data_IF_654233665939
#
_entry.id   IF_654233665939
#
_cell.length_a   1.000
_cell.length_b   1.000
_cell.length_c   1.000
_cell.angle_alpha   90.00
_cell.angle_beta   90.00
_cell.angle_gamma   90.00
#
_symmetry.space_group_name_H-M   'P 1'
#
loop_
_entity.id
_entity.type
_entity.pdbx_description
1 polymer ?
#
# COMPACT_ATOMS: atom_id res chain seq x y z
N UNK A 1 -58.90 47.83 55.34
CA UNK A 1 -59.29 46.96 54.91
C UNK A 1 -59.20 46.27 53.63
N UNK A 2 -59.19 45.28 53.81
CA UNK A 2 -59.77 44.15 52.78
C UNK A 2 -59.50 44.28 51.27
N UNK A 3 -58.24 43.34 50.36
CA UNK A 3 -57.98 41.74 50.50
C UNK A 3 -57.93 41.69 48.89
N UNK A 4 -56.50 41.00 48.86
CA UNK A 4 -56.28 40.16 47.93
C UNK A 4 -56.88 40.39 46.30
N UNK A 5 -55.80 40.24 45.17
CA UNK A 5 -55.73 39.94 44.10
C UNK A 5 -54.95 38.92 43.49
N UNK A 6 -54.56 37.74 43.49
CA UNK A 6 -53.69 36.90 42.79
C UNK A 6 -53.89 36.70 41.09
N UNK A 7 -52.53 37.40 40.58
CA UNK A 7 -52.78 36.35 39.17
C UNK A 7 -51.32 36.07 38.80
N UNK A 8 -50.91 34.53 38.91
CA UNK A 8 -50.00 34.14 38.24
C UNK A 8 -49.27 34.50 36.78
N UNK A 9 -47.98 34.11 36.31
CA UNK A 9 -47.68 33.49 35.03
C UNK A 9 -46.62 33.24 35.88
N UNK A 10 -46.12 31.74 35.16
CA UNK A 10 -44.68 31.08 35.00
C UNK A 10 -43.81 31.57 34.03
N UNK A 11 -42.64 32.03 34.51
CA UNK A 11 -41.76 32.05 33.94
C UNK A 11 -40.81 31.10 32.83
N UNK A 12 -41.32 31.04 31.62
CA UNK A 12 -40.55 29.68 30.89
C UNK A 12 -39.11 30.31 30.73
N UNK A 13 -38.15 29.88 31.15
CA UNK A 13 -36.79 29.48 30.71
C UNK A 13 -36.35 29.84 29.00
N UNK A 14 -35.98 31.14 28.69
CA UNK A 14 -35.92 31.22 27.54
C UNK A 14 -34.27 30.39 27.00
N UNK A 15 -34.62 29.60 25.77
CA UNK A 15 -33.72 28.69 25.78
C UNK A 15 -33.01 30.06 24.27
N UNK A 16 -31.49 30.30 24.30
CA UNK A 16 -31.05 30.58 23.16
C UNK A 16 -30.10 30.39 22.20
N UNK A 17 -29.61 30.40 21.25
CA UNK A 17 -29.54 31.73 20.51
C UNK A 17 -29.86 31.41 18.73
N UNK A 18 -30.91 32.28 18.29
CA UNK A 18 -31.03 32.15 16.79
C UNK A 18 -29.77 32.53 16.35
N UNK A 19 -28.88 31.39 15.73
CA UNK A 19 -28.09 31.07 14.54
C UNK A 19 -28.71 31.15 13.28
N UNK A 20 -28.74 32.42 12.41
CA UNK A 20 -29.05 32.21 10.99
C UNK A 20 -28.21 31.72 10.18
N UNK A 21 -28.40 30.29 10.49
CA UNK A 21 -27.43 29.60 8.97
C UNK A 21 -27.89 29.95 7.13
N UNK A 22 -26.78 31.01 6.94
CA UNK A 22 -26.91 31.37 5.52
C UNK A 22 -26.52 30.23 5.17
N UNK A 23 -27.85 29.54 3.94
CA UNK A 23 -28.10 28.87 3.19
C UNK A 23 -27.03 29.14 2.04
N UNK A 24 -25.94 28.43 1.88
CA UNK A 24 -25.05 28.62 0.74
C UNK A 24 -25.69 27.76 0.01
N UNK A 25 -25.85 27.93 -1.45
CA UNK A 25 -26.27 26.85 -2.53
C UNK A 25 -24.93 26.33 -3.17
N UNK A 26 -24.54 25.47 -3.65
CA UNK A 26 -23.11 24.95 -4.49
C UNK A 26 -23.78 24.36 -5.63
N UNK A 27 -23.39 25.67 -6.54
CA UNK A 27 -24.09 24.78 -8.07
C UNK A 27 -22.82 24.42 -8.72
N UNK A 28 -22.57 23.20 -8.70
CA UNK A 28 -21.99 22.05 -9.16
C UNK A 28 -21.52 22.60 -11.05
N UNK A 29 -19.88 23.02 -10.80
CA UNK A 29 -19.67 22.99 -12.35
C UNK A 29 -19.84 22.07 -13.45
N UNK A 30 -20.21 21.07 -13.87
CA UNK A 30 -19.51 19.89 -14.80
C UNK A 30 -18.91 20.49 -15.54
N UNK A 31 -17.86 19.93 -15.91
CA UNK A 31 -16.09 20.14 -16.96
C UNK A 31 -17.15 20.69 -17.96
N UNK A 32 -16.32 21.92 -17.62
CA UNK A 32 -16.87 22.82 -19.17
C UNK A 32 -15.96 22.19 -20.30
N UNK A 33 -15.52 21.36 -20.50
CA UNK A 33 -14.16 21.07 -20.96
C UNK A 33 -14.59 19.52 -21.74
N UNK A 34 -15.41 19.16 -22.92
CA UNK A 34 -15.84 17.45 -23.16
C UNK A 34 -13.79 16.84 -23.17
N UNK A 35 -14.45 15.97 -22.44
CA UNK A 35 -13.07 14.73 -22.87
C UNK A 35 -13.18 14.72 -24.38
N UNK A 36 -11.72 15.07 -24.86
CA UNK A 36 -11.41 15.10 -26.38
C UNK A 36 -11.07 16.64 -27.17
N UNK A 37 -11.15 17.10 -26.69
CA UNK A 37 -11.14 19.08 -27.19
C UNK A 37 -9.58 19.10 -27.29
N UNK A 38 -8.78 18.83 -25.75
CA UNK A 38 -7.82 19.35 -25.87
C UNK A 38 -6.63 19.12 -26.42
N UNK A 39 -6.00 18.95 -27.73
CA UNK A 39 -5.04 18.95 -28.56
C UNK A 39 -3.76 18.81 -27.80
N UNK A 40 -3.72 19.89 -26.75
CA UNK A 40 -2.08 19.81 -25.69
C UNK A 40 -2.66 18.24 -24.66
N UNK A 41 -3.59 17.79 -24.50
CA UNK A 41 -3.92 16.60 -23.47
C UNK A 41 -3.51 15.50 -24.55
N UNK A 42 -4.18 15.32 -25.60
CA UNK A 42 -3.77 14.35 -26.63
C UNK A 42 -2.81 14.10 -27.01
N UNK A 43 -1.68 15.30 -26.79
CA UNK A 43 -0.34 14.89 -27.42
C UNK A 43 0.66 14.56 -25.98
N UNK A 44 0.03 14.81 -24.94
CA UNK A 44 0.64 14.30 -23.50
C UNK A 44 0.37 12.92 -23.39
N UNK A 45 -0.69 12.57 -24.16
CA UNK A 45 -1.54 10.92 -24.00
C UNK A 45 -0.60 9.98 -25.24
N UNK A 46 0.11 10.50 -26.06
CA UNK A 46 0.35 10.18 -26.78
C UNK A 46 2.21 9.67 -26.86
N UNK A 47 2.65 11.03 -26.40
CA UNK A 47 3.92 10.85 -25.60
C UNK A 47 4.09 9.94 -24.56
N UNK A 48 2.86 9.73 -23.39
CA UNK A 48 2.97 8.85 -22.33
C UNK A 48 3.08 7.44 -23.25
N UNK A 49 2.19 7.25 -24.31
CA UNK A 49 2.13 5.78 -25.02
C UNK A 49 2.97 5.62 -25.97
N UNK A 50 4.49 6.44 -25.91
CA UNK A 50 5.49 6.51 -27.11
C UNK A 50 6.55 5.83 -25.91
N UNK A 51 6.00 4.63 -25.41
CA UNK A 51 7.21 3.75 -24.89
C UNK A 51 6.68 2.54 -23.26
N UNK A 52 6.47 1.39 -24.53
CA UNK A 52 6.58 0.24 -22.90
C UNK A 52 5.04 -0.82 -24.47
N UNK A 53 6.03 -1.74 -25.03
CA UNK A 53 4.78 -2.55 -25.38
C UNK A 53 3.93 -3.38 -24.13
N UNK A 54 2.72 -2.90 -24.28
CA UNK A 54 1.56 -3.83 -23.50
C UNK A 54 1.63 -5.66 -23.62
N UNK A 55 2.86 -6.46 -23.24
CA UNK A 55 2.30 -7.27 -23.14
C UNK A 55 1.38 -7.03 -21.84
N UNK A 56 0.89 -8.18 -21.84
CA UNK A 56 -0.22 -8.34 -21.17
C UNK A 56 0.12 -8.50 -19.41
N UNK A 57 -1.12 -7.92 -18.81
CA UNK A 57 -0.79 -8.08 -17.66
C UNK A 57 -0.49 -9.89 -17.06
N UNK A 58 1.12 -10.08 -16.97
CA UNK A 58 1.58 -11.10 -16.14
C UNK A 58 1.03 -11.26 -14.54
N UNK A 59 -0.25 -12.20 -14.72
CA UNK A 59 -0.68 -12.92 -13.81
C UNK A 59 0.78 -13.67 -13.02
N UNK A 60 0.71 -13.48 -11.58
CA UNK A 60 2.47 -13.84 -11.02
C UNK A 60 3.07 -14.74 -11.60
N UNK A 61 4.09 -14.30 -12.95
CA UNK A 61 4.84 -15.29 -13.59
C UNK A 61 5.14 -16.18 -12.01
N UNK A 62 4.87 -17.59 -12.28
CA UNK A 62 5.43 -18.44 -12.36
C UNK A 62 6.79 -18.82 -12.65
N UNK A 63 7.76 -17.93 -12.65
CA UNK A 63 9.25 -18.04 -12.62
C UNK A 63 9.57 -19.77 -12.55
N UNK A 64 8.90 -20.42 -13.34
CA UNK A 64 9.29 -21.67 -13.26
C UNK A 64 10.75 -21.70 -13.75
N UNK A 65 11.45 -21.40 -12.91
CA UNK A 65 12.79 -21.91 -12.42
C UNK A 65 12.92 -22.91 -13.52
N UNK A 66 13.33 -22.84 -15.16
CA UNK A 66 13.27 -24.22 -15.80
C UNK A 66 14.63 -24.78 -15.51
N UNK A 67 14.80 -26.05 -14.90
CA UNK A 67 15.79 -26.71 -14.36
C UNK A 67 16.08 -27.13 -13.04
N UNK A 68 15.43 -26.28 -12.22
CA UNK A 68 14.71 -26.92 -10.59
C UNK A 68 13.92 -27.80 -10.36
N UNK A 69 14.18 -28.35 -9.52
CA UNK A 69 13.47 -29.84 -9.16
C UNK A 69 11.95 -29.01 -8.51
N UNK A 70 10.99 -30.10 -8.98
CA UNK A 70 9.39 -29.18 -8.45
C UNK A 70 9.58 -28.88 -7.14
N UNK A 71 10.14 -29.50 -6.14
CA UNK A 71 10.54 -29.49 -4.57
C UNK A 71 10.73 -28.35 -4.37
N UNK A 72 11.71 -28.33 -4.78
CA UNK A 72 12.59 -27.20 -4.53
C UNK A 72 11.90 -25.29 -5.41
N UNK A 73 11.49 -25.52 -6.34
CA UNK A 73 10.47 -24.40 -6.92
C UNK A 73 9.52 -24.07 -6.37
N UNK A 74 8.77 -25.48 -5.01
CA UNK A 74 7.64 -24.96 -4.87
C UNK A 74 7.70 -24.27 -3.09
N UNK A 75 8.49 -25.15 -2.69
CA UNK A 75 9.28 -24.58 -1.28
C UNK A 75 9.95 -22.67 -1.67
N UNK A 76 10.94 -22.55 -2.62
CA UNK A 76 11.26 -21.59 -2.91
C UNK A 76 10.32 -20.06 -3.32
N UNK A 77 8.83 -20.24 -4.13
CA UNK A 77 7.81 -19.86 -4.20
C UNK A 77 7.42 -19.45 -2.71
N UNK A 78 7.26 -20.41 -1.94
CA UNK A 78 6.18 -20.32 -0.55
C UNK A 78 7.14 -18.87 0.41
N UNK A 79 8.93 -19.39 -0.02
CA UNK A 79 9.93 -18.47 0.56
C UNK A 79 9.59 -17.03 0.24
N UNK A 80 9.71 -16.87 -0.95
CA UNK A 80 9.17 -16.06 -1.88
C UNK A 80 8.23 -14.66 -1.33
N UNK A 81 6.68 -15.64 -0.95
CA UNK A 81 6.10 -14.73 -0.60
C UNK A 81 6.06 -14.48 0.80
N UNK A 82 6.82 -15.04 1.49
CA UNK A 82 6.58 -14.88 3.12
C UNK A 82 7.80 -13.72 3.01
N UNK A 83 9.07 -13.86 2.19
CA UNK A 83 9.74 -12.45 2.10
C UNK A 83 8.97 -11.62 1.93
N UNK A 84 8.14 -10.93 0.74
CA UNK A 84 7.53 -9.85 0.28
C UNK A 84 6.59 -9.56 1.44
N UNK A 85 5.18 -10.53 2.12
CA UNK A 85 4.78 -10.26 3.10
C UNK A 85 5.03 -9.68 4.27
N UNK A 86 6.51 -9.88 4.49
CA UNK A 86 7.10 -9.73 5.94
C UNK A 86 7.36 -8.37 4.73
N UNK A 87 8.14 -7.83 4.03
CA UNK A 87 8.57 -6.80 3.64
C UNK A 87 7.44 -5.63 3.42
N UNK A 88 6.26 -5.82 3.19
CA UNK A 88 4.88 -5.41 3.30
C UNK A 88 4.51 -4.58 4.34
N UNK A 89 4.63 -5.55 5.48
CA UNK A 89 4.06 -5.86 6.64
C UNK A 89 5.15 -4.71 7.55
N UNK A 90 6.36 -4.54 7.40
CA UNK A 90 6.87 -3.82 8.01
C UNK A 90 7.03 -2.79 6.96
N UNK A 91 7.21 -2.11 5.54
CA UNK A 91 6.75 -1.04 5.44
C UNK A 91 5.36 -0.40 5.37
N UNK A 92 4.44 -0.83 5.50
CA UNK A 92 3.26 -0.47 6.32
C UNK A 92 3.13 0.12 7.79
N UNK A 93 4.21 -0.32 8.51
CA UNK A 93 4.58 0.44 10.02
C UNK A 93 5.02 1.76 10.07
N UNK A 94 5.28 1.97 8.44
CA UNK A 94 6.23 2.97 8.59
C UNK A 94 5.30 4.16 8.06
N UNK A 95 5.36 5.72 8.18
CA UNK A 95 4.39 6.76 7.28
C UNK A 95 5.23 6.79 6.18
N UNK A 96 3.39 7.51 5.61
CA UNK A 96 3.46 7.30 4.25
C UNK A 96 4.95 8.37 3.85
N UNK A 97 5.45 8.15 2.60
CA UNK A 97 6.99 8.95 1.96
C UNK A 97 8.13 8.68 2.71
N UNK A 98 8.43 7.95 3.92
CA UNK A 98 9.57 7.53 4.89
C UNK A 98 9.62 6.13 4.81
N UNK A 99 8.59 5.19 3.82
CA UNK A 99 9.03 3.56 4.02
C UNK A 99 10.16 3.23 3.69
N UNK A 100 11.02 4.06 2.39
CA UNK A 100 12.00 3.11 1.39
C UNK A 100 13.24 3.81 2.40
N UNK A 101 13.05 4.92 3.05
CA UNK A 101 14.23 5.20 3.82
C UNK A 101 14.70 4.13 5.17
N UNK A 102 13.26 4.08 5.59
CA UNK A 102 13.26 3.82 6.73
C UNK A 102 13.50 2.03 6.81
N UNK A 103 13.25 1.71 6.03
CA UNK A 103 13.33 -0.08 5.68
C UNK A 103 15.03 0.02 5.22
N UNK A 104 15.53 1.02 4.50
CA UNK A 104 16.50 1.19 3.64
C UNK A 104 17.83 0.98 4.90
N UNK A 105 17.63 1.83 6.34
CA UNK A 105 18.30 2.07 7.32
C UNK A 105 18.55 0.93 8.23
N UNK A 106 17.68 -0.07 8.31
CA UNK A 106 17.23 -1.25 9.45
C UNK A 106 18.04 -2.53 8.50
N UNK A 107 17.58 -2.43 7.25
CA UNK A 107 17.46 -3.34 6.39
C UNK A 107 18.24 -4.10 4.96
N UNK A 108 18.66 -2.45 4.80
CA UNK A 108 18.94 -2.18 3.28
C UNK A 108 18.23 -1.93 2.64
N UNK A 109 18.28 -1.99 0.91
CA UNK A 109 17.56 -2.03 0.08
C UNK A 109 16.86 -3.03 -0.06
N UNK A 110 15.21 -3.07 -0.58
CA UNK A 110 14.71 -3.77 -1.09
C UNK A 110 15.41 -5.10 -2.03
N UNK A 111 16.26 -5.16 -2.88
CA UNK A 111 16.45 -5.75 -3.98
C UNK A 111 18.21 -6.28 -3.07
N UNK A 112 18.23 -5.32 -1.76
CA UNK A 112 19.52 -6.11 -1.33
C UNK A 112 19.21 -7.59 -0.68
N UNK A 113 18.10 -7.13 0.39
CA UNK A 113 17.68 -8.22 0.44
C UNK A 113 16.72 -9.54 -0.19
N UNK A 114 15.94 -9.33 -1.60
CA UNK A 114 16.07 -10.14 -1.88
C UNK A 114 17.31 -10.71 -3.01
N UNK A 115 18.55 -9.95 -2.93
CA UNK A 115 19.48 -10.33 -3.26
C UNK A 115 20.93 -11.50 -2.60
N UNK A 116 20.09 -11.19 -0.94
CA UNK A 116 21.01 -12.56 -0.24
C UNK A 116 19.86 -13.88 -0.47
N UNK A 117 21.01 -14.76 0.26
CA UNK A 117 20.32 -16.29 0.53
C UNK A 117 19.15 -16.15 1.03
N UNK A 118 18.14 -17.12 1.08
CA UNK A 118 16.95 -17.08 1.92
C UNK A 118 16.80 -17.16 3.11
N UNK A 119 18.21 -18.02 4.00
CA UNK A 119 18.48 -18.25 5.28
C UNK A 119 18.63 -16.69 5.74
N UNK A 120 19.38 -16.15 4.70
CA UNK A 120 20.10 -14.60 5.57
C UNK A 120 19.07 -13.96 5.30
N UNK A 121 18.09 -13.88 4.07
CA UNK A 121 16.73 -12.90 4.40
C UNK A 121 15.98 -13.17 5.65
N UNK A 122 15.40 -14.23 5.74
CA UNK A 122 14.67 -14.77 6.92
C UNK A 122 15.02 -13.72 8.47
N UNK A 123 16.19 -14.41 8.60
CA UNK A 123 17.20 -13.85 9.74
C UNK A 123 16.96 -12.39 9.82
N UNK A 124 17.46 -11.97 8.96
CA UNK A 124 17.14 -10.68 8.43
C UNK A 124 15.87 -9.53 8.88
N UNK A 125 15.19 -10.06 8.18
CA UNK A 125 13.15 -10.28 8.47
C UNK A 125 12.53 -10.27 9.40
N UNK A 126 13.40 -11.09 10.67
CA UNK A 126 13.09 -11.84 11.64
C UNK A 126 11.86 -12.95 11.24
N UNK A 127 11.52 -13.58 9.92
CA UNK A 127 11.11 -14.69 10.06
C UNK A 127 11.31 -16.25 10.22
N UNK A 128 10.18 -17.20 10.82
CA UNK A 128 10.78 -17.91 11.53
C UNK A 128 10.78 -19.32 10.15
N UNK A 129 12.30 -20.00 10.32
CA UNK A 129 12.49 -20.44 9.31
C UNK A 129 11.81 -22.16 9.07
N UNK A 130 10.81 -22.35 10.15
CA UNK A 130 10.20 -23.32 10.10
C UNK A 130 8.87 -23.74 8.82
N UNK A 131 8.91 -22.44 8.28
CA UNK A 131 7.68 -22.09 7.33
C UNK A 131 7.85 -22.23 6.35
N UNK A 132 9.47 -22.83 5.98
CA UNK A 132 10.11 -23.68 4.78
C UNK A 132 10.97 -24.68 4.99
N UNK A 133 10.72 -25.23 4.17
CA UNK A 133 12.11 -26.63 4.01
C UNK A 133 13.38 -25.87 3.65
N UNK A 134 13.83 -25.24 4.82
CA UNK A 134 15.28 -24.01 4.74
C UNK A 134 16.06 -24.98 4.28
N UNK A 135 16.42 -26.55 4.86
CA UNK A 135 17.52 -27.55 4.09
C UNK A 135 17.59 -27.53 2.20
N UNK A 136 16.55 -27.32 2.06
CA UNK A 136 16.51 -27.30 0.28
C UNK A 136 16.63 -25.95 -0.27
N UNK A 137 16.63 -24.74 -0.07
CA UNK A 137 16.65 -23.48 -0.28
C UNK A 137 17.34 -22.31 0.55
N UNK A 138 17.93 -22.69 1.26
CA UNK A 138 19.19 -21.77 2.23
C UNK A 138 20.37 -21.04 1.71
N UNK A 139 20.85 -21.82 0.78
CA UNK A 139 21.71 -21.02 -0.09
C UNK A 139 21.15 -20.37 -1.08
N UNK A 140 20.26 -20.62 -2.08
CA UNK A 140 19.38 -19.63 -2.71
C UNK A 140 19.57 -18.44 -2.23
N UNK A 141 18.67 -17.37 -3.49
CA UNK A 141 18.15 -15.87 -2.88
C UNK A 141 17.04 -16.14 -3.66
N UNK A 142 16.42 -14.76 -3.92
CA UNK A 142 14.95 -14.32 -4.22
C UNK A 142 14.81 -15.28 -5.62
N UNK A 143 15.58 -15.26 -6.51
CA UNK A 143 15.59 -14.95 -7.65
C UNK A 143 16.08 -16.64 -7.80
N UNK A 144 16.38 -17.96 -7.08
CA UNK A 144 16.67 -18.94 -7.42
C UNK A 144 17.98 -19.33 -8.10
N UNK A 145 18.96 -18.41 -7.67
CA UNK A 145 20.37 -18.78 -7.99
C UNK A 145 21.18 -18.76 -6.56
N UNK A 146 21.85 -19.83 -6.94
CA UNK A 146 22.55 -20.24 -5.75
C UNK A 146 23.39 -18.83 -5.27
N UNK A 147 23.90 -18.24 -3.81
CA UNK A 147 24.60 -17.71 -3.52
C UNK A 147 26.29 -17.70 -3.46
N UNK A 148 26.48 -19.14 -3.38
CA UNK A 148 28.17 -19.75 -3.66
C UNK A 148 28.70 -19.06 -4.89
N UNK A 149 28.59 -17.24 -4.94
CA UNK A 149 29.90 -17.23 -5.92
C UNK A 149 30.32 -16.13 -5.15
N UNK A 150 31.70 -17.22 -4.20
CA UNK A 150 33.12 -16.64 -3.83
C UNK A 150 33.75 -17.27 -3.36
#
# INVERSE_FOLDING_TARGET
MMTTSHSKFMGKIADNPGADRQKVSVTERSLLVAHGQSKKLADIRKRQQSELPVAAALSPEKQLLTGLNSEVATELNKARALIDDSIKQIMRSFPEGKRNRLFGFRFGSVDAVKGMGIKAAFKTLGIDDNLVKMKLIAEMNFHGKDVKEH
#
